data_IF_134853865684
#
_entry.id   IF_134853865684
#
_cell.length_a   1.000
_cell.length_b   1.000
_cell.length_c   1.000
_cell.angle_alpha   90.00
_cell.angle_beta   90.00
_cell.angle_gamma   90.00
#
_symmetry.space_group_name_H-M   'P 1'
#
loop_
_entity.id
_entity.type
_entity.pdbx_description
1 polymer ?
#
# COMPACT_ATOMS: atom_id res chain seq x y z
N UNK A 1 -28.30 -45.66 -42.52
CA UNK A 1 -27.98 -45.61 -41.06
C UNK A 1 -27.06 -44.49 -40.88
N UNK A 2 -27.25 -43.40 -40.69
CA UNK A 2 -26.37 -42.58 -40.87
C UNK A 2 -25.99 -42.08 -39.12
N UNK A 3 -25.06 -42.57 -38.27
CA UNK A 3 -24.30 -42.12 -37.34
C UNK A 3 -23.57 -40.80 -37.40
N UNK A 4 -24.05 -39.95 -36.87
CA UNK A 4 -23.63 -38.24 -36.46
C UNK A 4 -23.05 -38.45 -35.04
N UNK A 5 -22.13 -38.78 -35.21
CA UNK A 5 -20.85 -38.88 -33.94
C UNK A 5 -21.22 -36.81 -33.75
N UNK A 6 -21.65 -36.69 -32.42
CA UNK A 6 -21.97 -35.34 -32.14
C UNK A 6 -20.28 -35.26 -31.45
N UNK A 7 -19.31 -34.89 -31.22
CA UNK A 7 -18.16 -34.52 -30.86
C UNK A 7 -18.52 -33.18 -29.83
N UNK A 8 -19.13 -33.35 -28.79
CA UNK A 8 -19.00 -32.17 -27.85
C UNK A 8 -17.57 -31.51 -27.69
N UNK A 9 -17.53 -30.42 -28.36
CA UNK A 9 -15.71 -29.98 -28.16
C UNK A 9 -16.25 -29.22 -27.05
N UNK A 10 -15.76 -29.44 -25.08
CA UNK A 10 -15.92 -28.56 -24.65
C UNK A 10 -14.61 -27.91 -24.33
N UNK A 11 -15.36 -26.81 -24.84
CA UNK A 11 -14.12 -25.64 -24.63
C UNK A 11 -13.92 -25.04 -23.04
N UNK A 12 -12.84 -25.85 -22.64
CA UNK A 12 -12.50 -25.00 -21.36
C UNK A 12 -11.89 -23.62 -21.36
N UNK A 13 -13.19 -22.99 -21.15
CA UNK A 13 -12.85 -21.09 -20.65
C UNK A 13 -12.03 -21.63 -19.18
N UNK A 14 -10.94 -21.54 -19.40
CA UNK A 14 -10.28 -21.34 -18.12
C UNK A 14 -10.35 -19.50 -18.16
N UNK A 15 -11.64 -19.44 -17.13
CA UNK A 15 -11.21 -18.21 -16.25
C UNK A 15 -9.96 -17.76 -15.26
N UNK A 16 -9.13 -17.33 -15.80
CA UNK A 16 -8.25 -16.34 -14.99
C UNK A 16 -8.49 -15.59 -14.25
N UNK A 17 -8.96 -16.18 -13.23
CA UNK A 17 -9.54 -15.05 -12.19
C UNK A 17 -8.35 -14.41 -11.35
N UNK A 18 -8.16 -13.45 -11.71
CA UNK A 18 -6.95 -12.65 -11.09
C UNK A 18 -7.68 -12.16 -9.89
N UNK A 19 -7.01 -12.98 -8.56
CA UNK A 19 -7.55 -12.44 -7.70
C UNK A 19 -7.26 -10.99 -6.78
N UNK A 20 -7.86 -9.86 -6.93
CA UNK A 20 -7.65 -8.46 -6.77
C UNK A 20 -7.32 -8.44 -5.18
N UNK A 21 -6.31 -8.03 -4.96
CA UNK A 21 -6.62 -7.92 -3.35
C UNK A 21 -6.67 -6.70 -2.80
N UNK A 22 -7.28 -6.34 -1.66
CA UNK A 22 -7.75 -5.11 -1.20
C UNK A 22 -7.09 -4.85 0.42
N UNK A 23 -6.03 -3.77 0.80
CA UNK A 23 -5.29 -3.73 1.74
C UNK A 23 -5.82 -2.82 2.13
N UNK A 24 -5.44 -2.31 3.77
CA UNK A 24 -5.66 -1.13 4.23
C UNK A 24 -4.57 -0.60 5.13
N UNK A 25 -4.25 0.88 5.32
CA UNK A 25 -3.43 1.26 6.35
C UNK A 25 -3.95 2.38 6.91
N UNK A 26 -3.22 1.90 8.17
CA UNK A 26 -3.97 3.42 9.51
C UNK A 26 -2.84 3.20 10.45
N UNK A 27 -2.46 4.51 11.07
CA UNK A 27 -1.92 4.87 12.06
C UNK A 27 -1.97 3.98 13.18
N UNK A 28 -0.56 3.67 13.93
CA UNK A 28 -0.94 2.22 15.00
C UNK A 28 -1.99 3.24 15.71
N UNK A 29 -2.47 4.71 15.76
CA UNK A 29 -3.00 5.22 17.03
C UNK A 29 -4.59 4.39 16.58
N UNK A 30 -5.22 3.93 15.67
CA UNK A 30 -6.09 4.01 14.89
C UNK A 30 -6.13 2.53 14.81
N UNK A 31 -5.12 1.45 15.38
CA UNK A 31 -5.17 -0.11 15.37
C UNK A 31 -4.19 -0.57 13.75
N UNK A 32 -3.36 0.52 13.33
CA UNK A 32 -2.58 -0.06 12.24
C UNK A 32 -1.31 -0.96 12.86
N UNK A 33 -0.82 -1.69 12.12
CA UNK A 33 0.63 -2.30 12.78
C UNK A 33 0.76 -3.60 11.51
N UNK A 34 1.98 -3.34 10.92
CA UNK A 34 2.47 -4.16 9.87
C UNK A 34 2.51 -5.60 9.79
N UNK A 35 2.41 -5.81 11.22
CA UNK A 35 2.15 -7.62 11.68
C UNK A 35 0.78 -8.12 11.30
N UNK A 36 -0.28 -7.06 11.29
CA UNK A 36 -1.79 -7.07 11.00
C UNK A 36 -1.86 -7.95 9.13
N UNK A 37 -2.93 -8.18 9.22
CA UNK A 37 -3.26 -8.85 7.91
C UNK A 37 -4.12 -8.13 6.63
N UNK A 38 -3.79 -6.52 7.13
CA UNK A 38 -4.62 -5.31 6.13
C UNK A 38 -5.74 -5.22 5.77
N UNK A 39 -6.53 -5.95 6.45
CA UNK A 39 -8.04 -6.35 6.53
C UNK A 39 -8.50 -4.61 6.80
N UNK A 40 -9.33 -4.29 6.48
CA UNK A 40 -10.24 -2.88 7.57
C UNK A 40 -10.00 -3.07 8.68
N UNK A 41 -10.51 -4.32 9.34
CA UNK A 41 -10.50 -4.23 10.91
C UNK A 41 -9.01 -4.35 11.31
N UNK A 42 -7.89 -4.75 10.54
CA UNK A 42 -6.41 -5.06 10.63
C UNK A 42 -5.67 -4.73 10.03
N UNK A 43 -5.81 -3.35 9.88
CA UNK A 43 -4.62 -2.59 8.60
C UNK A 43 -3.29 -2.62 9.00
N UNK A 44 -2.23 -2.80 8.30
CA UNK A 44 -1.25 -2.34 8.49
C UNK A 44 -1.14 -1.05 8.96
N UNK A 45 0.54 -0.38 9.86
CA UNK A 45 0.49 0.55 9.79
C UNK A 45 1.44 1.63 9.11
N UNK A 46 2.10 1.01 8.18
CA UNK A 46 3.22 1.78 7.23
C UNK A 46 2.79 1.60 5.73
N UNK A 47 2.70 2.65 5.08
CA UNK A 47 2.06 2.56 4.25
C UNK A 47 3.12 1.88 2.89
N UNK A 48 4.95 2.22 2.91
CA UNK A 48 5.29 1.40 2.59
C UNK A 48 5.46 -0.34 2.60
N UNK A 49 4.94 -0.73 3.53
CA UNK A 49 4.77 -2.04 3.87
C UNK A 49 3.59 -2.69 2.84
N UNK A 50 1.95 -1.62 3.05
CA UNK A 50 1.09 -1.88 2.05
C UNK A 50 1.20 -1.77 0.81
N UNK A 51 2.02 -1.34 0.31
CA UNK A 51 2.62 -1.07 -0.91
C UNK A 51 3.23 -2.36 -1.17
N UNK A 52 4.36 -2.60 -0.58
CA UNK A 52 5.03 -4.07 -0.83
C UNK A 52 4.33 -5.53 -0.63
N UNK A 53 2.44 -5.29 -0.26
CA UNK A 53 1.82 -6.26 -0.65
C UNK A 53 0.95 -6.40 -1.37
N UNK A 54 1.64 -5.55 -2.54
CA UNK A 54 0.49 -5.17 -4.12
C UNK A 54 1.46 -6.17 -4.97
N UNK A 55 0.44 -7.41 -5.36
CA UNK A 55 1.42 -8.46 -6.19
C UNK A 55 1.07 -8.12 -7.70
N UNK A 56 -0.48 -7.50 -7.93
CA UNK A 56 -0.47 -7.75 -9.20
C UNK A 56 -1.77 -6.76 -9.82
N UNK A 57 -2.08 -6.11 -11.10
CA UNK A 57 -3.08 -5.09 -11.58
C UNK A 57 -4.23 -5.50 -10.87
N UNK A 58 -4.90 -4.40 -10.54
CA UNK A 58 -5.99 -4.43 -9.81
C UNK A 58 -6.19 -4.70 -8.47
N UNK A 59 -4.74 -4.69 -7.59
CA UNK A 59 -5.01 -4.76 -6.30
C UNK A 59 -4.70 -3.45 -6.18
N UNK A 60 -5.56 -3.05 -4.71
CA UNK A 60 -5.82 -1.75 -4.44
C UNK A 60 -5.26 -1.56 -2.39
N UNK A 61 -4.83 -0.82 -2.33
CA UNK A 61 -4.60 0.01 -0.95
C UNK A 61 -4.89 1.23 -0.58
N UNK A 62 -5.88 1.01 0.67
CA UNK A 62 -6.45 2.14 0.99
C UNK A 62 -6.06 2.75 2.29
N UNK A 63 -5.50 4.15 1.94
CA UNK A 63 -4.97 4.70 3.14
C UNK A 63 -6.18 5.46 3.95
N UNK A 64 -6.35 5.04 5.59
CA UNK A 64 -7.11 5.79 6.12
C UNK A 64 -6.39 6.93 6.50
N UNK A 65 -7.27 7.79 7.41
CA UNK A 65 -6.95 9.33 8.00
C UNK A 65 -5.77 8.98 8.97
N UNK A 66 -4.68 10.29 8.54
CA UNK A 66 -3.59 10.16 9.59
C UNK A 66 -2.14 10.87 8.95
N UNK A 67 -1.36 11.13 9.76
CA UNK A 67 -0.18 11.79 9.33
C UNK A 67 1.01 10.35 9.23
N UNK A 68 1.74 10.49 7.74
CA UNK A 68 2.32 9.08 7.89
C UNK A 68 3.92 9.83 7.53
N UNK A 69 4.66 9.48 8.35
CA UNK A 69 5.88 9.85 8.23
C UNK A 69 6.84 9.38 7.99
N UNK A 70 6.90 8.69 6.22
CA UNK A 70 7.66 7.96 6.10
C UNK A 70 7.97 8.50 4.46
N UNK A 71 9.36 7.49 3.62
CA UNK A 71 9.64 7.67 1.51
C UNK A 71 8.70 6.11 1.68
N UNK A 72 7.89 6.81 0.69
CA UNK A 72 7.27 5.91 -0.17
C UNK A 72 8.23 5.52 -1.56
N UNK A 73 8.68 4.07 -1.58
CA UNK A 73 9.09 3.74 -3.17
C UNK A 73 8.20 3.07 -3.86
N UNK A 74 7.19 3.26 -5.11
CA UNK A 74 6.30 2.33 -5.34
C UNK A 74 7.10 2.03 -6.84
N UNK A 75 7.40 0.41 -6.52
CA UNK A 75 7.94 0.13 -8.06
C UNK A 75 6.97 -1.01 -8.68
N UNK A 76 5.75 -1.15 -8.32
CA UNK A 76 4.51 -2.16 -8.84
C UNK A 76 3.96 -1.68 -9.64
N UNK A 77 3.92 -2.64 -10.71
CA UNK A 77 3.22 -2.28 -12.00
C UNK A 77 1.76 -2.97 -12.26
N UNK A 78 1.06 -1.84 -12.81
CA UNK A 78 -0.08 -2.62 -12.87
C UNK A 78 -0.19 -2.80 -14.76
N UNK A 79 -1.07 -3.08 -15.34
CA UNK A 79 -1.60 -3.29 -16.54
C UNK A 79 -2.95 -2.15 -17.12
N UNK A 80 -3.16 -2.48 -18.54
CA UNK A 80 -3.69 -1.46 -18.90
C UNK A 80 -5.21 -2.28 -19.18
N UNK A 81 -5.94 -1.32 -18.62
CA UNK A 81 -7.42 -1.72 -17.87
C UNK A 81 -7.56 -2.33 -16.46
N UNK A 82 -6.72 -2.77 -15.90
CA UNK A 82 -6.35 -3.21 -14.55
C UNK A 82 -5.17 -2.54 -13.35
N UNK A 83 -5.36 -1.36 -13.21
CA UNK A 83 -3.99 -0.57 -12.77
C UNK A 83 -4.28 -0.77 -11.03
N UNK A 84 -3.31 -0.83 -11.13
CA UNK A 84 -3.05 -0.81 -9.10
C UNK A 84 -2.85 0.64 -8.70
N UNK A 85 -4.09 0.55 -7.50
CA UNK A 85 -4.56 1.61 -6.87
C UNK A 85 -4.20 2.00 -5.46
N UNK A 86 -3.41 2.89 -5.29
CA UNK A 86 -3.47 3.35 -4.08
C UNK A 86 -4.20 5.33 -3.83
N UNK A 87 -5.17 4.95 -2.61
CA UNK A 87 -5.88 5.84 -2.56
C UNK A 87 -6.15 6.40 -0.84
N UNK A 88 -6.74 7.67 -0.70
CA UNK A 88 -7.34 7.81 0.54
C UNK A 88 -8.42 7.05 0.52
N UNK A 89 -8.73 6.54 2.09
CA UNK A 89 -10.11 5.91 2.44
C UNK A 89 -11.32 6.60 1.94
N UNK A 90 -12.05 6.98 1.21
CA UNK A 90 -13.42 7.74 0.80
C UNK A 90 -13.04 9.10 0.46
N UNK A 91 -13.41 9.96 1.84
CA UNK A 91 -12.98 11.47 1.69
C UNK A 91 -11.44 11.79 3.40
N UNK A 92 -11.02 10.72 3.34
CA UNK A 92 -10.34 10.91 4.64
C UNK A 92 -9.46 11.43 4.40
N UNK A 93 -8.94 12.40 5.28
CA UNK A 93 -7.29 13.19 4.96
C UNK A 93 -6.55 12.14 5.32
N UNK A 94 -5.86 12.21 4.75
CA UNK A 94 -4.19 11.54 4.79
C UNK A 94 -2.91 12.90 4.43
N UNK A 95 -1.99 12.91 5.44
CA UNK A 95 -0.74 13.53 4.74
C UNK A 95 0.56 12.70 4.94
N UNK A 96 0.98 12.52 4.40
CA UNK A 96 2.62 11.92 4.01
C UNK A 96 3.21 12.76 4.56
N UNK A 97 4.37 12.90 4.97
CA UNK A 97 5.47 13.96 6.06
C UNK A 97 6.57 12.67 5.53
N UNK A 98 7.38 13.67 4.37
CA UNK A 98 8.51 12.93 4.07
C UNK A 98 10.18 13.77 4.87
N UNK A 99 9.60 14.30 5.90
CA UNK A 99 10.50 14.89 6.56
C UNK A 99 11.35 13.94 7.68
N UNK A 100 12.32 14.31 8.14
CA UNK A 100 12.97 13.52 9.23
C UNK A 100 13.13 14.47 10.21
N UNK A 101 12.86 14.14 11.69
CA UNK A 101 13.17 14.70 12.89
C UNK A 101 14.52 14.47 13.03
N UNK A 102 14.64 15.63 13.26
CA UNK A 102 16.20 16.26 13.98
C UNK A 102 16.05 15.97 15.43
N UNK A 103 16.05 15.08 15.72
CA UNK A 103 16.25 14.93 17.49
C UNK A 103 17.92 14.58 17.36
N UNK A 104 18.01 15.58 18.36
CA UNK A 104 19.61 15.07 19.01
C UNK A 104 20.01 16.41 20.09
N UNK A 105 21.03 16.94 21.08
CA UNK A 105 21.21 17.99 21.67
C UNK A 105 21.72 18.53 20.88
N UNK A 106 21.37 19.76 20.81
CA UNK A 106 21.80 20.99 20.13
C UNK A 106 22.75 22.18 21.17
N UNK A 107 23.89 22.25 20.64
CA UNK A 107 24.98 22.60 21.43
C UNK A 107 25.22 24.13 21.47
N UNK A 108 25.45 24.97 21.13
CA UNK A 108 25.85 26.86 21.44
C UNK A 108 27.37 26.21 20.74
N UNK A 109 27.39 26.77 19.44
CA UNK A 109 28.35 27.04 18.48
C UNK A 109 28.82 28.78 18.46
N UNK A 110 28.30 29.49 19.56
CA UNK A 110 28.65 30.78 19.86
C UNK A 110 27.97 32.13 18.73
N UNK A 111 27.68 33.27 18.69
CA UNK A 111 26.96 34.19 17.82
C UNK A 111 25.76 33.78 17.71
N UNK A 112 24.92 33.39 18.58
CA UNK A 112 23.29 32.60 18.42
C UNK A 112 23.22 31.55 17.65
N UNK A 113 24.58 30.40 17.38
CA UNK A 113 24.37 29.43 16.14
C UNK A 113 24.63 28.11 16.89
N UNK A 114 23.44 27.98 16.63
CA UNK A 114 23.57 25.78 17.50
C UNK A 114 24.03 24.47 16.05
N UNK A 115 24.74 23.88 16.53
CA UNK A 115 25.08 23.10 15.91
C UNK A 115 24.20 21.37 16.68
N UNK A 116 24.03 20.93 15.66
CA UNK A 116 23.28 19.44 16.15
C UNK A 116 24.90 18.63 16.39
N UNK A 117 24.69 17.76 17.75
CA UNK A 117 26.17 17.22 17.83
C UNK A 117 26.56 15.60 17.70
N UNK A 118 25.49 14.91 16.55
CA UNK A 118 25.53 13.56 16.41
C UNK A 118 24.68 13.70 14.73
N UNK A 119 25.50 13.74 13.99
CA UNK A 119 24.74 13.44 12.54
C UNK A 119 25.96 12.29 12.21
#
# INVERSE_FOLDING_TARGET
>A
MNRYFFTLLFVLFSSFLFSQNTFYVAPSSSGGSDSNNGSIGSPFETIQYGVNQLSSGGDKLYIRAGTYRETITINKIGTSGNPIIIEAYGSEEVTIDGTVDITGSWTSHGNGIYKLSSY
#
